data_IF_589859543020
#
_entry.id   IF_589859543020
#
_cell.length_a   1.000
_cell.length_b   1.000
_cell.length_c   1.000
_cell.angle_alpha   90.00
_cell.angle_beta   90.00
_cell.angle_gamma   90.00
#
_symmetry.space_group_name_H-M   'P 1'
#
loop_
_entity.id
_entity.type
_entity.pdbx_description
1 polymer ?
#
# COMPACT_ATOMS: atom_id res chain seq x y z
N UNK A 1 11.03 11.21 -5.12
CA UNK A 1 10.66 10.64 -6.66
C UNK A 1 10.11 9.52 -6.39
N UNK A 2 10.89 8.25 -5.61
CA UNK A 2 10.31 7.28 -5.44
C UNK A 2 8.95 6.72 -5.11
N UNK A 3 8.99 7.27 -3.42
CA UNK A 3 8.08 7.55 -3.00
C UNK A 3 6.58 7.92 -3.57
N UNK A 4 6.88 9.37 -3.45
CA UNK A 4 5.91 9.93 -4.38
C UNK A 4 5.52 9.01 -5.59
N UNK A 5 6.07 8.73 -6.50
CA UNK A 5 5.74 7.75 -7.44
C UNK A 5 4.88 7.14 -6.96
N UNK A 6 5.37 5.65 -6.04
CA UNK A 6 4.87 4.62 -5.82
C UNK A 6 3.67 4.74 -4.60
N UNK A 7 3.26 5.77 -4.38
CA UNK A 7 2.51 6.16 -3.36
C UNK A 7 1.15 7.12 -4.23
N UNK A 8 1.13 7.76 -5.38
CA UNK A 8 0.10 8.53 -5.91
C UNK A 8 0.16 7.99 -7.23
N UNK A 9 0.73 7.03 -8.26
CA UNK A 9 0.64 6.74 -8.87
C UNK A 9 0.67 5.08 -9.45
N UNK A 10 1.63 4.27 -8.43
CA UNK A 10 1.19 2.90 -8.23
C UNK A 10 0.18 2.34 -7.80
N UNK A 11 0.03 2.69 -6.72
CA UNK A 11 -0.84 1.91 -5.31
C UNK A 11 -2.20 2.91 -5.85
N UNK A 12 -2.65 4.17 -6.22
CA UNK A 12 -4.11 4.17 -6.81
C UNK A 12 -4.22 3.70 -8.02
N UNK A 13 -3.46 3.36 -9.14
CA UNK A 13 -3.98 2.78 -10.65
C UNK A 13 -3.60 1.51 -10.40
N UNK A 14 -2.88 0.55 -10.04
CA UNK A 14 -2.60 -1.01 -10.03
C UNK A 14 -3.92 -1.41 -8.43
N UNK A 15 -3.54 -0.94 -7.50
CA UNK A 15 -3.92 -1.49 -6.50
C UNK A 15 -5.51 -0.79 -5.64
N UNK A 16 -5.87 0.44 -6.49
CA UNK A 16 -7.12 0.96 -6.01
C UNK A 16 -7.24 1.34 -4.93
N UNK A 17 -5.75 1.89 -4.61
CA UNK A 17 -5.50 2.30 -3.02
C UNK A 17 -5.41 3.64 -3.05
N UNK A 18 -6.15 4.60 -2.42
CA UNK A 18 -5.40 5.63 -2.31
C UNK A 18 -5.32 6.65 -0.75
N UNK A 19 -4.28 6.66 -0.29
CA UNK A 19 -3.94 7.40 0.82
C UNK A 19 -4.56 8.37 0.93
N UNK A 20 -4.84 9.43 0.39
CA UNK A 20 -5.39 10.72 0.98
C UNK A 20 -6.82 10.31 1.89
N UNK A 21 -7.27 9.66 1.53
CA UNK A 21 -8.67 8.82 2.24
C UNK A 21 -8.55 9.01 4.16
N UNK A 22 -7.17 8.17 4.30
CA UNK A 22 -6.78 7.99 5.06
C UNK A 22 -6.51 9.83 6.33
N UNK A 23 -5.60 10.18 5.04
CA UNK A 23 -5.01 11.74 5.47
C UNK A 23 -6.26 12.46 5.93
N UNK A 24 -7.42 12.67 4.64
CA UNK A 24 -8.48 13.49 4.94
C UNK A 24 -9.23 12.49 6.29
N UNK A 25 -9.47 11.60 6.50
CA UNK A 25 -10.20 11.17 7.73
C UNK A 25 -9.93 11.50 8.68
N UNK A 26 -8.55 11.77 9.29
CA UNK A 26 -7.75 12.47 10.10
C UNK A 26 -7.93 13.63 10.25
N UNK A 27 -7.72 14.29 9.37
CA UNK A 27 -8.51 15.87 9.53
C UNK A 27 -9.44 16.14 10.09
N UNK A 28 -10.54 15.60 9.69
CA UNK A 28 -12.18 15.31 9.54
C UNK A 28 -12.23 15.27 11.09
N UNK A 29 -11.59 14.34 11.67
CA UNK A 29 -11.85 13.44 13.28
C UNK A 29 -11.08 14.58 14.16
N UNK A 30 -10.18 15.53 13.52
CA UNK A 30 -9.40 16.83 14.23
C UNK A 30 -10.11 17.95 14.14
N UNK A 31 -11.39 18.25 13.43
CA UNK A 31 -12.05 19.30 13.19
C UNK A 31 -11.31 20.28 12.49
N UNK A 32 -10.53 19.52 11.65
CA UNK A 32 -9.85 20.93 10.70
C UNK A 32 -10.28 21.28 9.40
N UNK A 33 -11.00 20.26 8.79
CA UNK A 33 -11.96 20.23 7.69
C UNK A 33 -13.51 19.49 7.81
N UNK A 34 -14.03 19.85 7.10
CA UNK A 34 -15.46 19.20 6.75
C UNK A 34 -15.46 18.14 6.18
N UNK A 35 -16.22 17.03 6.23
CA UNK A 35 -16.05 16.00 5.31
C UNK A 35 -16.66 16.56 3.59
N UNK A 36 -17.35 17.43 3.17
CA UNK A 36 -17.81 18.17 1.82
C UNK A 36 -16.15 18.55 1.52
N UNK A 37 -15.37 19.27 2.14
CA UNK A 37 -14.45 19.46 1.77
C UNK A 37 -12.97 18.84 1.23
N UNK A 38 -13.31 17.15 2.11
CA UNK A 38 -12.41 15.68 1.81
C UNK A 38 -12.89 15.27 0.72
N UNK A 39 -14.04 15.23 0.42
CA UNK A 39 -14.76 14.59 -0.82
C UNK A 39 -14.04 15.53 -2.19
N UNK A 40 -14.51 17.05 -2.27
CA UNK A 40 -13.95 17.89 -3.22
C UNK A 40 -12.45 17.68 -3.60
N UNK A 41 -11.87 17.45 -2.35
CA UNK A 41 -9.74 17.29 -2.39
C UNK A 41 -9.80 15.69 -3.03
N UNK A 42 -11.00 14.97 -3.02
CA UNK A 42 -10.30 13.15 -3.56
C UNK A 42 -11.01 13.71 -4.70
N UNK A 43 -12.03 14.48 -5.32
CA UNK A 43 -12.01 14.56 -7.14
C UNK A 43 -10.83 15.25 -7.85
N UNK A 44 -9.91 16.05 -6.69
CA UNK A 44 -9.00 16.16 -7.25
C UNK A 44 -7.94 15.04 -8.13
N UNK A 45 -7.13 15.40 -9.09
CA UNK A 45 -6.41 14.27 -9.75
C UNK A 45 -5.16 14.18 -8.96
N UNK A 46 -4.82 13.25 -8.97
CA UNK A 46 -3.70 12.70 -7.62
C UNK A 46 -2.38 12.50 -8.11
N UNK A 47 -2.65 13.34 -9.19
CA UNK A 47 -0.76 13.69 -10.04
C UNK A 47 -0.74 14.58 -11.31
N UNK A 48 0.00 15.47 -11.31
CA UNK A 48 -0.27 16.13 -12.43
C UNK A 48 0.45 15.12 -13.52
N UNK A 49 -0.20 15.64 -15.07
CA UNK A 49 0.08 14.02 -15.93
C UNK A 49 1.26 14.66 -16.71
N UNK A 50 1.99 15.66 -16.75
CA UNK A 50 2.95 16.17 -17.32
C UNK A 50 4.47 15.46 -16.36
N UNK A 51 4.12 15.80 -15.01
CA UNK A 51 5.39 15.08 -13.98
C UNK A 51 5.02 13.58 -14.26
N UNK A 52 4.22 13.02 -13.94
CA UNK A 52 3.73 11.81 -14.10
C UNK A 52 4.76 11.05 -15.29
N UNK A 53 4.89 11.71 -16.44
CA UNK A 53 5.50 11.11 -17.58
C UNK A 53 7.14 11.68 -17.35
N UNK A 54 7.59 12.27 -16.68
CA UNK A 54 8.85 12.41 -16.33
C UNK A 54 9.29 11.44 -14.91
N UNK A 55 8.34 11.30 -14.20
CA UNK A 55 8.57 10.51 -12.83
C UNK A 55 8.65 9.21 -13.14
N UNK A 56 7.77 8.65 -14.37
CA UNK A 56 7.71 7.64 -14.98
C UNK A 56 9.05 6.80 -15.38
N UNK A 57 9.06 7.97 -16.69
CA UNK A 57 10.97 7.78 -17.01
C UNK A 57 11.96 7.97 -16.34
N UNK A 58 11.92 8.43 -15.31
CA UNK A 58 12.83 8.46 -14.40
C UNK A 58 13.02 7.26 -12.97
N UNK A 59 11.89 6.69 -12.78
CA UNK A 59 11.78 5.46 -11.96
C UNK A 59 12.35 4.30 -12.92
N UNK A 60 10.98 4.40 -13.93
CA UNK A 60 11.58 3.01 -14.74
C UNK A 60 13.07 2.50 -15.16
N UNK A 61 13.62 3.79 -15.70
CA UNK A 61 15.29 3.81 -15.97
C UNK A 61 15.91 3.21 -15.18
N UNK A 62 15.54 3.58 -13.71
CA UNK A 62 16.14 3.45 -12.54
C UNK A 62 15.92 2.13 -12.04
N UNK A 63 15.19 1.16 -12.40
CA UNK A 63 14.68 -0.08 -11.66
C UNK A 63 15.12 -1.12 -12.83
N UNK A 64 15.68 -0.18 -14.13
CA UNK A 64 16.08 -1.11 -15.15
C UNK A 64 14.96 -2.11 -15.84
N UNK A 65 14.19 -1.89 -15.93
CA UNK A 65 12.85 -2.00 -16.76
C UNK A 65 12.52 -1.25 -18.38
N UNK A 66 11.99 -1.47 -18.95
CA UNK A 66 11.63 -1.26 -20.18
C UNK A 66 10.20 -0.57 -20.36
N UNK A 67 9.78 0.01 -21.12
CA UNK A 67 8.38 0.61 -20.71
C UNK A 67 7.61 0.40 -20.65
N UNK A 68 7.45 -0.94 -21.70
CA UNK A 68 6.67 -1.91 -22.07
C UNK A 68 6.41 -2.87 -21.18
N UNK A 69 7.43 -3.56 -20.51
CA UNK A 69 7.59 -4.48 -19.35
C UNK A 69 6.95 -3.78 -18.13
N UNK A 70 7.27 -2.72 -17.64
CA UNK A 70 6.36 -1.99 -16.60
C UNK A 70 4.90 -1.65 -16.76
N UNK A 71 4.41 -1.21 -18.18
CA UNK A 71 3.58 -1.46 -18.16
C UNK A 71 2.63 -2.54 -18.27
N UNK A 72 2.98 -4.03 -18.47
CA UNK A 72 2.57 -5.34 -18.90
C UNK A 72 2.43 -5.57 -16.95
N UNK A 73 3.43 -5.18 -16.28
CA UNK A 73 3.66 -5.29 -14.57
C UNK A 73 2.16 -4.48 -14.06
N UNK A 74 1.88 -3.05 -14.77
CA UNK A 74 1.06 -2.48 -14.61
C UNK A 74 -0.38 -2.61 -14.39
N UNK A 75 -0.60 -3.44 -15.62
CA UNK A 75 -1.73 -4.21 -16.66
C UNK A 75 -2.30 -5.36 -15.46
N UNK A 76 -0.79 -6.11 -14.95
CA UNK A 76 -1.48 -7.60 -14.33
C UNK A 76 -2.44 -7.06 -13.25
N UNK A 77 -3.24 -7.94 -13.07
CA UNK A 77 -4.02 -8.06 -11.76
C UNK A 77 -3.29 -7.76 -10.62
N UNK A 78 -3.58 -7.12 -9.54
CA UNK A 78 -2.91 -7.63 -8.30
C UNK A 78 -2.94 -8.69 -7.59
N UNK A 79 -2.04 -9.43 -7.12
CA UNK A 79 -1.67 -10.40 -6.33
C UNK A 79 -2.38 -9.66 -4.61
N UNK A 80 -2.79 -10.61 -4.04
CA UNK A 80 -2.89 -10.90 -2.60
C UNK A 80 -1.23 -11.02 -1.72
N UNK A 81 -1.13 -10.15 -0.83
CA UNK A 81 -0.23 -10.75 -0.28
C UNK A 81 0.02 -12.09 0.75
N UNK A 82 -1.38 -12.33 0.93
CA UNK A 82 -1.57 -13.80 1.46
C UNK A 82 -1.28 -14.87 0.49
N UNK A 83 -1.07 -14.78 -0.73
CA UNK A 83 -1.01 -15.58 -1.74
C UNK A 83 0.66 -16.35 -1.37
N UNK A 84 1.57 -15.43 -1.24
CA UNK A 84 2.36 -15.11 -0.98
C UNK A 84 3.12 -16.07 0.56
N UNK A 85 3.97 -16.86 0.55
CA UNK A 85 4.20 -17.55 1.70
C UNK A 85 5.10 -16.66 2.85
N UNK A 86 4.62 -16.78 4.09
CA UNK A 86 5.12 -15.85 5.03
C UNK A 86 5.77 -16.99 5.88
N UNK A 87 7.15 -16.15 6.42
CA UNK A 87 7.28 -17.03 7.62
C UNK A 87 6.18 -16.90 8.92
N UNK A 88 5.30 -17.94 9.30
CA UNK A 88 4.67 -18.30 10.38
C UNK A 88 5.58 -18.81 11.74
N UNK A 89 4.86 -18.53 13.08
CA UNK A 89 5.57 -18.54 13.90
C UNK A 89 5.33 -20.28 14.40
N UNK A 90 6.14 -21.02 15.07
CA UNK A 90 6.64 -22.41 15.02
C UNK A 90 4.77 -23.15 15.75
N UNK A 91 4.26 -22.14 16.63
CA UNK A 91 2.72 -22.43 17.14
C UNK A 91 1.64 -22.50 15.79
N UNK A 92 2.02 -21.41 14.97
CA UNK A 92 0.79 -21.91 14.21
C UNK A 92 1.32 -22.78 12.86
N UNK A 93 2.34 -23.82 12.86
CA UNK A 93 2.78 -24.75 11.75
C UNK A 93 2.49 -26.04 13.25
N UNK A 94 2.59 -25.68 13.96
CA UNK A 94 1.92 -26.72 14.84
C UNK A 94 1.02 -26.40 16.18
N UNK A 95 -0.43 -26.61 15.75
CA UNK A 95 -1.69 -26.27 16.77
C UNK A 95 -1.18 -26.58 18.24
N UNK A 96 -0.92 -27.83 18.03
CA UNK A 96 -0.87 -28.88 19.73
C UNK A 96 -0.08 -28.36 20.34
N UNK A 97 1.07 -27.27 20.07
CA UNK A 97 1.55 -26.33 20.86
C UNK A 97 1.17 -25.11 21.61
N UNK A 98 0.48 -24.69 20.97
CA UNK A 98 -0.39 -23.96 21.37
C UNK A 98 -1.03 -23.62 22.80
N UNK A 99 -1.60 -24.55 23.57
CA UNK A 99 -1.68 -25.18 25.02
C UNK A 99 -0.85 -24.73 25.44
N UNK A 100 -0.04 -25.68 25.08
CA UNK A 100 1.51 -25.93 26.37
C UNK A 100 2.20 -24.05 26.30
N UNK A 101 2.49 -23.23 25.15
CA UNK A 101 2.27 -21.69 25.07
C UNK A 101 1.89 -21.55 26.32
N UNK A 102 0.45 -21.67 26.01
CA UNK A 102 -0.38 -20.75 27.35
C UNK A 102 -0.13 -21.11 28.63
N UNK A 103 0.71 -22.23 28.86
CA UNK A 103 0.85 -22.46 29.99
C UNK A 103 2.04 -22.07 30.21
N UNK A 104 3.19 -22.28 29.86
CA UNK A 104 4.67 -21.69 30.19
C UNK A 104 4.32 -20.32 30.21
N UNK A 105 3.41 -19.19 29.63
CA UNK A 105 3.90 -18.20 29.84
C UNK A 105 2.96 -17.90 31.36
N UNK A 106 1.84 -18.62 31.78
CA UNK A 106 1.38 -18.54 33.15
C UNK A 106 2.09 -18.82 34.07
N UNK A 107 3.53 -19.41 33.85
CA UNK A 107 4.55 -20.13 35.11
C UNK A 107 5.34 -19.21 35.26
N UNK A 108 6.22 -18.20 33.66
CA UNK A 108 6.91 -17.88 34.02
C UNK A 108 6.60 -15.79 34.23
N UNK A 109 5.55 -15.82 34.41
CA UNK A 109 5.26 -14.26 34.84
C UNK A 109 4.78 -14.18 36.45
#
# INVERSE_FOLDING_TARGET
IFTKFYQHYILPTKFKVDKRKAHLSNLICSGQIKREEALKKLEEPIYNAEELIIDKAYVIKKLGFSEEEFDAIMSQKPKDHREFKTEKFFDEYYPIIKPFKKIYKAIKN
#
